data_IF_680540499496
#
_entry.id   IF_680540499496
#
_cell.length_a   1.000
_cell.length_b   1.000
_cell.length_c   1.000
_cell.angle_alpha   90.00
_cell.angle_beta   90.00
_cell.angle_gamma   90.00
#
_symmetry.space_group_name_H-M   'P 1'
#
loop_
_entity.id
_entity.type
_entity.pdbx_description
1 polymer ?
#
# COMPACT_ATOMS: atom_id res chain seq x y z
N UNK A 1 25.59 37.50 2.84
CA UNK A 1 25.16 36.43 1.41
C UNK A 1 24.05 36.19 1.42
N UNK A 2 23.40 37.36 0.63
CA UNK A 2 21.46 37.46 1.14
C UNK A 2 20.91 36.79 -0.44
N UNK A 3 19.76 36.31 0.46
CA UNK A 3 19.30 35.27 -0.53
C UNK A 3 18.69 36.50 -1.40
N UNK A 4 18.07 36.48 -2.78
CA UNK A 4 17.70 37.33 -3.67
C UNK A 4 15.82 37.34 -3.40
N UNK A 5 15.17 37.71 -2.49
CA UNK A 5 13.18 37.80 -2.11
C UNK A 5 13.44 38.40 -3.20
N UNK A 6 13.38 37.82 -4.67
CA UNK A 6 12.95 38.98 -5.81
C UNK A 6 11.76 38.48 -6.57
N UNK A 7 11.39 37.38 -5.86
CA UNK A 7 9.94 36.99 -6.37
C UNK A 7 8.72 36.83 -5.81
N UNK A 8 8.45 38.17 -5.24
CA UNK A 8 7.60 38.73 -4.34
C UNK A 8 7.03 39.66 -4.75
N UNK A 9 8.19 40.65 -5.35
CA UNK A 9 7.86 42.39 -5.92
C UNK A 9 7.89 42.45 -7.54
N UNK A 10 7.85 41.46 -8.13
CA UNK A 10 7.87 41.40 -9.77
C UNK A 10 6.37 41.81 -10.23
N UNK A 11 5.76 43.46 -10.70
CA UNK A 11 4.76 43.82 -11.08
C UNK A 11 3.93 43.17 -12.02
N UNK A 12 3.14 41.90 -12.11
CA UNK A 12 2.78 40.83 -12.88
C UNK A 12 2.29 42.38 -13.99
N UNK A 13 2.41 42.07 -15.48
CA UNK A 13 1.68 42.87 -16.51
C UNK A 13 0.26 41.73 -17.15
N UNK A 14 -0.67 42.39 -16.19
CA UNK A 14 -2.09 42.01 -16.42
C UNK A 14 -2.40 42.11 -17.64
N UNK A 15 -2.62 40.85 -18.37
CA UNK A 15 -3.27 40.90 -19.96
C UNK A 15 -4.68 40.81 -19.01
N UNK A 16 -5.62 41.41 -19.79
CA UNK A 16 -6.86 41.63 -19.83
C UNK A 16 -7.58 40.48 -19.93
N UNK A 17 -7.88 39.77 -19.40
CA UNK A 17 -8.76 38.47 -18.61
C UNK A 17 -8.54 37.64 -18.25
N UNK A 18 -7.10 37.49 -17.66
CA UNK A 18 -6.57 35.83 -17.44
C UNK A 18 -6.04 36.16 -15.95
N UNK A 19 -6.04 34.95 -15.18
CA UNK A 19 -5.86 35.08 -13.86
C UNK A 19 -4.04 35.57 -13.81
N UNK A 20 -3.77 36.02 -12.61
CA UNK A 20 -1.76 36.01 -12.50
C UNK A 20 -1.86 34.74 -12.36
N UNK A 21 -0.44 35.24 -11.96
CA UNK A 21 0.58 33.66 -11.68
C UNK A 21 -0.07 33.49 -10.29
N UNK A 22 0.10 34.36 -8.93
CA UNK A 22 -0.07 33.83 -7.92
C UNK A 22 -1.97 33.61 -7.76
N UNK A 23 -2.74 34.33 -8.53
CA UNK A 23 -4.09 34.07 -8.43
C UNK A 23 -4.67 32.58 -8.76
N UNK A 24 -3.34 32.41 -9.83
CA UNK A 24 -3.51 30.82 -10.75
C UNK A 24 -3.79 29.82 -9.69
N UNK A 25 -2.05 30.01 -8.45
CA UNK A 25 -1.47 29.58 -7.42
C UNK A 25 -2.74 29.34 -6.72
N UNK A 26 -3.05 29.88 -5.82
CA UNK A 26 -3.85 30.13 -4.91
C UNK A 26 -5.14 29.21 -5.34
N UNK A 27 -5.82 29.91 -6.26
CA UNK A 27 -6.97 29.06 -6.83
C UNK A 27 -6.75 27.15 -7.31
N UNK A 28 -5.29 26.98 -7.61
CA UNK A 28 -5.44 25.57 -7.74
C UNK A 28 -4.77 24.77 -6.20
N UNK A 29 -4.37 25.68 -5.05
CA UNK A 29 -4.00 24.87 -4.06
C UNK A 29 -5.32 24.67 -3.19
N UNK A 30 -6.47 25.82 -3.61
CA UNK A 30 -7.64 25.71 -2.89
C UNK A 30 -8.26 24.30 -3.17
N UNK A 31 -8.40 24.65 -4.36
CA UNK A 31 -8.83 23.13 -5.34
C UNK A 31 -8.40 21.92 -5.27
N UNK A 32 -6.85 22.06 -5.26
CA UNK A 32 -6.27 20.45 -4.12
C UNK A 32 -6.83 20.54 -2.86
N UNK A 33 -6.76 21.19 -2.03
CA UNK A 33 -7.00 21.12 -0.95
C UNK A 33 -8.42 20.52 -0.53
N UNK A 34 -9.60 21.00 -0.89
CA UNK A 34 -10.78 20.36 -0.96
C UNK A 34 -10.79 19.04 -1.55
N UNK A 35 -10.34 18.83 -2.85
CA UNK A 35 -10.32 17.62 -3.66
C UNK A 35 -9.58 16.66 -2.60
N UNK A 36 -8.57 16.87 -1.97
CA UNK A 36 -7.64 16.03 -0.90
C UNK A 36 -8.69 15.60 0.73
N UNK A 37 -9.38 16.72 1.10
CA UNK A 37 -10.46 17.02 1.94
C UNK A 37 -11.29 15.86 1.84
N UNK A 38 -12.11 15.94 0.68
CA UNK A 38 -13.56 15.16 0.05
C UNK A 38 -13.34 13.95 0.74
N UNK A 39 -12.56 13.19 -0.37
CA UNK A 39 -12.39 11.81 0.22
C UNK A 39 -11.80 11.37 1.37
N UNK A 40 -10.95 12.12 1.78
CA UNK A 40 -10.16 12.15 3.25
C UNK A 40 -10.66 11.91 4.36
N UNK A 41 -11.68 12.78 4.43
CA UNK A 41 -12.34 13.36 5.65
C UNK A 41 -13.89 13.36 6.06
N UNK A 42 -14.95 13.55 4.42
CA UNK A 42 -15.83 13.40 4.23
C UNK A 42 -16.61 12.00 3.93
N UNK A 43 -16.09 11.12 2.83
CA UNK A 43 -16.41 10.12 2.73
C UNK A 43 -15.48 8.54 2.50
N UNK A 44 -14.92 8.18 3.25
CA UNK A 44 -13.45 7.30 3.39
C UNK A 44 -14.28 6.06 2.68
N UNK A 45 -15.86 6.03 2.21
CA UNK A 45 -16.27 5.11 1.39
C UNK A 45 -15.69 4.95 0.34
N UNK A 46 -15.38 5.80 -0.39
CA UNK A 46 -15.11 6.50 -1.76
C UNK A 46 -13.65 5.74 -1.83
N UNK A 47 -12.39 5.57 -0.95
CA UNK A 47 -11.17 5.05 -0.86
C UNK A 47 -11.32 3.63 -1.60
N UNK A 48 -12.68 2.48 -0.92
CA UNK A 48 -12.71 1.64 -1.01
C UNK A 48 -13.97 0.89 -1.22
N UNK A 49 -14.76 1.37 -2.06
CA UNK A 49 -15.93 0.93 -2.84
C UNK A 49 -16.10 -1.01 -3.05
N UNK A 50 -15.97 -1.35 -1.65
CA UNK A 50 -15.78 -3.08 -2.13
C UNK A 50 -17.66 -3.68 -2.36
N UNK A 51 -17.83 -4.09 -3.41
CA UNK A 51 -19.29 -4.28 -3.95
C UNK A 51 -19.52 -5.45 -3.65
N UNK A 52 -18.35 -6.39 -3.50
CA UNK A 52 -18.62 -7.86 -2.62
C UNK A 52 -18.90 -7.82 -1.65
N UNK A 53 -18.18 -7.06 -0.51
CA UNK A 53 -18.68 -6.96 0.92
C UNK A 53 -20.03 -6.68 0.96
N UNK A 54 -20.83 -6.10 -0.52
CA UNK A 54 -22.12 -4.91 -0.44
C UNK A 54 -22.88 -6.24 -0.46
N UNK A 55 -23.04 -7.21 -1.25
CA UNK A 55 -23.93 -8.05 -1.89
C UNK A 55 -24.00 -9.27 -0.67
N UNK A 56 -22.72 -9.70 0.46
CA UNK A 56 -22.78 -10.78 0.96
C UNK A 56 -22.15 -9.91 2.23
N UNK A 57 -22.62 -9.26 2.65
CA UNK A 57 -22.37 -8.24 4.25
C UNK A 57 -21.76 -9.87 5.67
N UNK A 58 -22.81 -10.27 5.43
CA UNK A 58 -22.56 -11.34 6.56
C UNK A 58 -21.22 -12.28 6.77
N UNK A 59 -20.74 -12.62 6.04
CA UNK A 59 -20.26 -13.71 5.02
C UNK A 59 -18.53 -12.81 5.09
N UNK A 60 -17.94 -14.11 6.44
CA UNK A 60 -16.60 -13.90 6.51
C UNK A 60 -15.57 -13.84 5.77
N UNK A 61 -15.66 -15.10 4.92
CA UNK A 61 -15.13 -15.11 3.95
C UNK A 61 -14.72 -13.96 2.53
N UNK A 62 -16.24 -13.77 2.29
CA UNK A 62 -16.93 -12.53 1.04
C UNK A 62 -16.00 -11.13 1.95
N UNK A 63 -16.11 -11.10 3.09
CA UNK A 63 -15.14 -9.64 3.60
C UNK A 63 -13.80 -9.85 3.55
N UNK A 64 -13.12 -11.01 4.05
CA UNK A 64 -11.68 -11.06 3.61
C UNK A 64 -11.12 -11.27 2.10
N UNK A 65 -12.05 -11.49 1.41
CA UNK A 65 -11.98 -11.74 -0.12
C UNK A 65 -12.31 -10.06 -0.72
N UNK A 66 -13.65 -9.06 -0.52
CA UNK A 66 -14.15 -8.47 -0.87
C UNK A 66 -13.11 -7.29 -0.56
N UNK A 67 -13.03 -6.92 0.67
CA UNK A 67 -12.54 -6.00 1.34
C UNK A 67 -11.32 -5.38 0.69
N UNK A 68 -11.30 -4.23 -0.27
CA UNK A 68 -9.88 -3.60 -0.28
C UNK A 68 -8.90 -3.01 1.28
N UNK A 69 -9.62 -2.62 2.20
CA UNK A 69 -8.62 -2.52 2.96
C UNK A 69 -8.13 -3.41 3.82
N UNK A 70 -9.05 -4.26 4.15
CA UNK A 70 -8.95 -5.42 5.23
C UNK A 70 -9.07 -6.59 4.43
N UNK A 71 -8.99 -6.45 3.21
CA UNK A 71 -8.90 -8.12 2.52
C UNK A 71 -8.41 -8.36 1.45
N UNK A 72 -8.37 -9.09 0.36
CA UNK A 72 -7.89 -9.06 -0.67
C UNK A 72 -8.44 -8.40 -1.70
N UNK A 73 -8.90 -7.52 -1.83
CA UNK A 73 -9.48 -6.48 -2.62
C UNK A 73 -10.56 -7.04 -4.00
N UNK A 74 -10.58 -8.02 -3.89
CA UNK A 74 -11.42 -8.38 -5.12
C UNK A 74 -12.48 -8.02 -5.60
N UNK A 75 -12.88 -7.36 -6.78
CA UNK A 75 -14.03 -6.12 -7.15
C UNK A 75 -14.11 -5.06 -5.92
N UNK A 76 -13.26 -4.36 -5.32
CA UNK A 76 -12.98 -3.39 -4.80
C UNK A 76 -12.57 -2.02 -5.69
N UNK A 77 -13.28 -0.86 -5.70
CA UNK A 77 -12.80 0.21 -6.62
C UNK A 77 -12.48 1.28 -5.63
N UNK A 78 -11.35 1.76 -5.83
CA UNK A 78 -11.27 3.32 -4.84
C UNK A 78 -11.72 4.02 -6.24
N UNK A 79 -12.03 5.41 -5.72
CA UNK A 79 -12.40 6.48 -6.62
C UNK A 79 -11.93 7.74 -6.43
N UNK A 80 -10.56 7.88 -5.52
CA UNK A 80 -9.70 8.79 -4.84
C UNK A 80 -8.34 8.64 -5.40
N UNK A 81 -8.27 9.74 -6.58
CA UNK A 81 -7.16 10.13 -7.11
C UNK A 81 -5.43 9.83 -5.97
N UNK A 82 -5.87 9.98 -4.47
CA UNK A 82 -4.52 9.90 -3.66
C UNK A 82 -4.10 8.59 -3.05
N UNK A 83 -5.26 7.25 -3.41
CA UNK A 83 -5.53 6.44 -3.21
C UNK A 83 -4.57 5.82 -4.41
N UNK A 84 -4.82 6.03 -5.92
CA UNK A 84 -4.52 5.65 -7.19
C UNK A 84 -3.11 5.89 -7.04
N UNK A 85 -2.69 7.22 -6.61
CA UNK A 85 -1.18 7.75 -6.80
C UNK A 85 -0.23 7.50 -5.57
N UNK A 86 -0.44 7.01 -4.38
CA UNK A 86 -0.13 6.14 -3.24
C UNK A 86 0.61 4.94 -3.56
N UNK A 87 -0.51 4.26 -4.90
CA UNK A 87 0.52 2.84 -4.98
C UNK A 87 1.61 3.30 -5.76
N UNK A 88 1.38 3.39 -6.85
CA UNK A 88 2.44 3.32 -7.99
C UNK A 88 3.49 4.62 -8.55
N UNK A 89 2.95 5.58 -7.81
CA UNK A 89 3.20 6.78 -7.84
C UNK A 89 2.79 7.38 -8.39
N UNK A 90 2.46 8.66 -8.91
CA UNK A 90 1.64 9.34 -10.36
C UNK A 90 1.69 8.49 -11.40
N UNK A 91 1.10 7.63 -11.78
CA UNK A 91 0.49 6.72 -12.91
C UNK A 91 0.53 7.61 -14.32
N UNK A 92 0.51 8.97 -14.34
CA UNK A 92 0.27 9.60 -15.43
C UNK A 92 1.97 10.10 -16.23
N UNK A 93 2.81 10.01 -14.90
CA UNK A 93 4.34 10.29 -14.85
C UNK A 93 4.79 8.96 -15.77
N UNK A 94 4.13 7.70 -15.46
CA UNK A 94 4.96 6.35 -15.90
C UNK A 94 4.78 5.83 -17.34
N UNK A 95 5.26 5.29 -18.19
CA UNK A 95 5.06 4.70 -19.58
C UNK A 95 3.65 3.33 -18.86
N UNK A 96 2.62 3.27 -19.61
CA UNK A 96 1.62 2.59 -19.70
C UNK A 96 1.85 1.09 -19.31
N UNK A 97 3.34 0.90 -20.30
CA UNK A 97 3.58 -0.33 -20.42
C UNK A 97 3.90 -0.93 -18.96
N UNK A 98 4.92 -0.18 -17.88
CA UNK A 98 5.34 -0.55 -16.91
C UNK A 98 4.39 -0.74 -15.92
N UNK A 99 2.79 -0.09 -16.13
CA UNK A 99 1.59 -0.10 -15.09
C UNK A 99 1.04 -1.47 -15.11
N UNK A 100 0.80 -1.89 -16.41
CA UNK A 100 0.15 -3.28 -17.12
C UNK A 100 1.23 -4.35 -16.49
N UNK A 101 3.06 -3.91 -16.68
CA UNK A 101 3.67 -5.06 -16.24
C UNK A 101 3.26 -5.33 -14.39
N UNK A 102 2.97 -4.02 -13.85
CA UNK A 102 3.03 -4.15 -11.72
C UNK A 102 1.61 -4.42 -11.85
N UNK A 103 0.03 -4.16 -13.01
CA UNK A 103 -0.87 -4.89 -13.04
C UNK A 103 -0.98 -6.17 -12.65
N UNK A 104 -0.13 -6.61 -14.03
CA UNK A 104 -0.24 -8.43 -14.02
C UNK A 104 0.79 -9.02 -12.68
N UNK A 105 1.55 -8.50 -12.77
CA UNK A 105 2.36 -9.14 -11.24
C UNK A 105 1.66 -8.80 -10.09
N UNK A 106 1.26 -7.99 -9.60
CA UNK A 106 -0.18 -7.90 -8.73
C UNK A 106 -0.99 -9.05 -9.06
N UNK A 107 -1.67 -9.13 -10.06
CA UNK A 107 -2.47 -10.43 -10.49
C UNK A 107 -2.35 -11.51 -10.18
N UNK A 108 -0.66 -12.23 -10.59
CA UNK A 108 -0.43 -13.41 -10.12
C UNK A 108 -0.20 -13.41 -9.00
N UNK A 109 0.67 -12.65 -8.12
CA UNK A 109 0.89 -12.64 -6.70
C UNK A 109 -0.49 -13.01 -5.82
N UNK A 110 -1.52 -12.21 -5.91
CA UNK A 110 -3.03 -11.84 -5.76
C UNK A 110 -3.78 -13.02 -5.52
N UNK A 111 -3.71 -13.57 -6.88
CA UNK A 111 -4.97 -14.22 -7.53
C UNK A 111 -4.09 -15.75 -7.37
N UNK A 112 -3.27 -15.91 -7.60
CA UNK A 112 -2.73 -16.88 -8.29
C UNK A 112 -1.39 -17.94 -6.66
N UNK A 113 -0.35 -16.99 -6.56
CA UNK A 113 0.39 -17.49 -5.79
C UNK A 113 -0.16 -17.31 -4.30
N UNK A 114 -0.66 -16.51 -3.75
CA UNK A 114 -1.12 -16.10 -2.20
C UNK A 114 -2.01 -17.48 -2.13
N UNK A 115 -3.45 -17.68 -3.34
CA UNK A 115 -4.09 -18.75 -2.65
C UNK A 115 -3.57 -20.29 -2.72
N UNK A 116 -2.70 -20.48 -3.89
CA UNK A 116 -2.35 -21.70 -3.86
C UNK A 116 -1.27 -22.11 -2.59
N UNK A 117 -0.39 -20.74 -2.46
CA UNK A 117 0.54 -21.00 -0.80
C UNK A 117 -0.77 -21.35 0.09
N UNK A 118 -1.89 -20.81 0.16
CA UNK A 118 -2.70 -21.16 1.52
C UNK A 118 -3.43 -22.43 1.40
N UNK A 119 -3.33 -22.92 0.06
CA UNK A 119 -3.90 -24.47 -0.16
C UNK A 119 -2.88 -25.24 0.09
N UNK A 120 -1.83 -25.00 0.32
CA UNK A 120 -0.40 -26.23 0.04
C UNK A 120 -0.18 -25.78 1.40
N UNK A 121 -1.05 -25.08 2.38
CA UNK A 121 -0.58 -24.96 4.08
C UNK A 121 1.29 -24.54 4.11
N UNK A 122 1.39 -23.72 2.87
CA UNK A 122 2.75 -23.22 3.70
C UNK A 122 3.19 -22.31 4.83
N UNK A 123 3.59 -22.82 5.73
CA UNK A 123 3.88 -22.09 6.95
C UNK A 123 2.98 -21.99 7.60
N UNK A 124 2.28 -23.10 7.79
CA UNK A 124 0.86 -23.57 9.03
C UNK A 124 -0.17 -22.20 8.60
N UNK A 125 -0.07 -21.68 7.49
CA UNK A 125 -0.88 -20.98 7.17
C UNK A 125 -2.49 -21.18 7.35
N UNK A 126 -2.87 -22.44 7.19
CA UNK A 126 -4.42 -22.66 7.11
C UNK A 126 -4.77 -21.80 8.79
N UNK A 127 -3.97 -21.81 10.04
CA UNK A 127 -4.26 -21.83 11.02
C UNK A 127 -4.39 -19.98 11.34
N UNK A 128 -4.57 -19.26 10.53
CA UNK A 128 -4.15 -17.77 10.52
C UNK A 128 -5.31 -17.10 9.07
N UNK A 129 -5.57 -16.41 9.35
CA UNK A 129 -6.57 -15.63 8.24
C UNK A 129 -5.39 -14.99 7.00
N UNK A 130 -6.08 -15.47 5.72
CA UNK A 130 -5.50 -15.49 4.40
C UNK A 130 -4.60 -13.75 4.30
N UNK A 131 -5.40 -12.98 4.83
CA UNK A 131 -5.16 -11.59 5.08
C UNK A 131 -5.18 -10.54 6.33
N UNK A 132 -4.12 -10.32 6.56
CA UNK A 132 -3.98 -9.46 7.77
C UNK A 132 -2.32 -8.74 8.44
N UNK A 133 -2.72 -7.37 9.02
CA UNK A 133 -1.77 -7.02 9.63
C UNK A 133 -0.87 -7.79 10.56
N UNK A 134 -1.89 -8.57 11.27
CA UNK A 134 -1.33 -8.59 12.19
C UNK A 134 0.12 -10.04 12.63
N UNK A 135 0.62 -10.43 13.86
CA UNK A 135 1.25 -11.54 13.91
C UNK A 135 0.47 -12.36 14.70
N UNK A 136 1.10 -13.85 14.39
CA UNK A 136 0.42 -14.93 15.03
C UNK A 136 1.05 -16.20 15.59
N UNK A 137 0.85 -16.55 16.50
CA UNK A 137 1.61 -17.78 17.28
C UNK A 137 1.20 -19.28 16.26
N UNK A 138 1.69 -19.88 16.00
CA UNK A 138 1.11 -21.43 16.19
C UNK A 138 0.16 -21.85 16.02
N UNK A 139 -0.51 -21.84 17.09
CA UNK A 139 -2.00 -21.85 17.52
C UNK A 139 -3.09 -20.84 16.76
N UNK A 140 -2.78 -19.59 16.12
CA UNK A 140 -3.49 -19.10 15.59
C UNK A 140 -4.07 -17.85 16.69
N UNK A 141 -3.16 -17.60 17.52
CA UNK A 141 -3.56 -16.63 18.41
C UNK A 141 -2.57 -15.30 17.78
N UNK A 142 -3.31 -13.88 18.56
CA UNK A 142 -2.30 -12.91 18.25
C UNK A 142 -1.15 -12.26 19.22
N UNK A 143 0.04 -12.55 18.35
CA UNK A 143 1.50 -12.47 18.52
C UNK A 143 1.89 -11.47 20.00
N UNK A 144 1.85 -11.84 21.16
CA UNK A 144 2.09 -10.45 21.81
C UNK A 144 3.65 -9.82 21.69
N UNK A 145 3.71 -8.80 20.79
CA UNK A 145 4.71 -8.28 21.09
C UNK A 145 5.57 -7.39 21.75
N UNK A 146 4.81 -6.95 22.68
CA UNK A 146 5.12 -6.30 24.39
C UNK A 146 5.88 -7.37 24.86
N UNK A 147 5.63 -9.26 25.20
CA UNK A 147 6.25 -9.90 25.83
C UNK A 147 7.47 -10.56 25.12
N UNK A 148 8.05 -10.34 24.43
CA UNK A 148 9.39 -9.98 23.40
C UNK A 148 10.44 -8.95 23.47
N UNK A 149 9.28 -7.63 23.90
CA UNK A 149 10.73 -6.92 23.47
C UNK A 149 10.29 -5.98 24.85
N UNK A 150 11.36 -5.35 25.39
CA UNK A 150 11.68 -5.11 26.72
C UNK A 150 11.62 -3.40 26.74
N UNK A 151 11.11 -2.63 27.94
CA UNK A 151 10.62 -1.55 27.89
C UNK A 151 11.87 -0.29 27.24
N UNK A 152 12.96 -0.76 26.79
CA UNK A 152 14.34 -0.16 25.84
C UNK A 152 14.15 -0.40 24.63
N UNK A 153 13.11 -1.34 24.40
CA UNK A 153 13.14 -1.65 22.90
C UNK A 153 13.79 -2.78 22.57
N UNK A 154 14.90 -3.47 23.72
CA UNK A 154 15.77 -4.72 23.52
C UNK A 154 14.45 -5.90 23.17
N UNK A 155 15.45 -6.72 21.85
CA UNK A 155 14.47 -8.05 21.72
C UNK A 155 15.08 -8.81 23.01
N UNK A 156 14.23 -9.74 23.87
CA UNK A 156 14.38 -10.67 24.92
C UNK A 156 14.16 -12.06 24.28
N UNK A 157 15.77 -12.80 23.92
CA UNK A 157 15.59 -14.15 23.54
C UNK A 157 15.34 -15.00 24.47
N UNK A 158 15.43 -15.32 25.50
CA UNK A 158 14.53 -16.19 26.37
C UNK A 158 13.27 -15.92 26.94
N UNK A 159 12.44 -14.29 26.43
CA UNK A 159 10.77 -14.87 26.18
C UNK A 159 10.85 -15.28 24.65
N UNK A 160 11.45 -14.93 23.70
CA UNK A 160 11.32 -15.55 22.36
C UNK A 160 11.25 -17.33 22.78
N UNK A 161 11.89 -17.52 22.97
CA UNK A 161 12.20 -19.09 23.03
C UNK A 161 11.15 -19.41 24.01
N UNK A 162 10.71 -19.11 24.83
CA UNK A 162 9.30 -18.93 25.79
C UNK A 162 8.23 -19.18 25.08
N UNK A 163 7.69 -17.82 23.84
CA UNK A 163 6.59 -17.60 23.47
C UNK A 163 6.53 -18.63 22.16
N UNK A 164 7.87 -18.45 21.30
CA UNK A 164 7.72 -19.49 20.11
C UNK A 164 7.55 -18.47 19.35
N UNK A 165 7.69 -19.26 17.88
CA UNK A 165 8.55 -18.31 16.77
C UNK A 165 7.05 -17.89 16.16
N UNK A 166 7.14 -16.85 15.76
CA UNK A 166 6.20 -15.82 15.14
C UNK A 166 5.95 -16.08 13.59
N UNK A 167 4.77 -16.28 13.37
CA UNK A 167 4.21 -16.19 12.17
C UNK A 167 2.99 -15.18 11.59
N UNK A 168 3.44 -14.96 9.97
CA UNK A 168 3.08 -13.80 9.58
C UNK A 168 1.64 -14.70 8.60
N UNK A 169 0.47 -13.60 8.54
CA UNK A 169 -0.25 -13.86 6.80
C UNK A 169 0.28 -14.39 6.18
N UNK A 170 -0.41 -15.42 4.99
CA UNK A 170 0.02 -15.74 4.09
C UNK A 170 0.33 -15.05 2.64
N UNK A 171 -0.34 -13.69 3.28
CA UNK A 171 -0.42 -12.72 1.76
C UNK A 171 0.84 -12.29 2.37
N UNK A 172 1.19 -11.52 3.75
CA UNK A 172 2.24 -10.49 4.37
C UNK A 172 3.92 -11.64 3.71
N UNK A 173 3.85 -13.12 3.54
CA UNK A 173 4.78 -13.85 3.71
C UNK A 173 5.14 -13.99 2.28
N UNK A 174 4.62 -13.99 1.49
CA UNK A 174 4.50 -13.88 -0.28
C UNK A 174 5.01 -12.75 -0.65
N UNK A 175 4.24 -11.68 -0.22
CA UNK A 175 4.83 -10.31 -0.57
C UNK A 175 5.98 -9.93 -0.04
N UNK A 176 6.81 -10.44 0.61
CA UNK A 176 8.04 -10.10 1.58
C UNK A 176 9.12 -11.26 0.70
N UNK A 177 8.67 -12.67 0.34
CA UNK A 177 9.09 -13.61 -0.35
C UNK A 177 9.98 -12.90 -1.83
N UNK A 178 8.60 -12.17 -2.45
CA UNK A 178 8.76 -11.63 -3.71
C UNK A 178 9.88 -10.65 -3.40
N UNK A 179 9.38 -9.37 -2.54
CA UNK A 179 10.16 -8.39 -2.28
C UNK A 179 12.15 -8.35 -2.71
N UNK A 180 12.24 -9.59 -1.72
CA UNK A 180 13.70 -10.02 -1.93
C UNK A 180 14.24 -10.54 -2.82
N UNK A 181 12.85 -11.59 -3.92
CA UNK A 181 13.09 -11.82 -5.10
C UNK A 181 13.46 -10.92 -5.56
N UNK A 182 13.36 -9.60 -5.81
CA UNK A 182 13.10 -8.33 -6.61
C UNK A 182 14.32 -7.94 -6.18
N UNK A 183 14.98 -7.74 -5.31
CA UNK A 183 16.60 -7.03 -4.53
C UNK A 183 17.16 -8.10 -5.60
N UNK A 184 17.25 -9.23 -5.43
CA UNK A 184 18.33 -10.58 -6.31
C UNK A 184 18.42 -10.00 -7.64
N UNK A 185 16.79 -9.93 -7.94
CA UNK A 185 16.66 -9.75 -9.87
C UNK A 185 17.01 -8.59 -10.23
N UNK A 186 17.25 -7.48 -9.24
CA UNK A 186 18.05 -5.90 -9.46
C UNK A 186 19.53 -5.97 -9.66
N UNK A 187 19.79 -6.72 -9.15
CA UNK A 187 21.16 -6.46 -8.47
C UNK A 187 21.94 -7.77 -9.95
N UNK A 188 21.60 -8.93 -9.69
CA UNK A 188 22.01 -9.53 -11.29
C UNK A 188 21.49 -8.68 -12.70
N UNK A 189 20.30 -7.94 -12.83
CA UNK A 189 19.77 -6.98 -13.29
C UNK A 189 20.97 -6.00 -13.97
N UNK A 190 21.12 -4.93 -13.09
CA UNK A 190 22.16 -3.91 -12.79
C UNK A 190 24.00 -5.11 -13.23
N UNK A 191 24.17 -6.15 -12.76
CA UNK A 191 25.69 -6.74 -13.02
C UNK A 191 25.28 -7.07 -14.53
N UNK A 192 24.19 -7.71 -15.04
CA UNK A 192 24.30 -8.34 -16.65
C UNK A 192 24.04 -7.03 -17.59
N UNK A 193 23.56 -6.22 -17.23
CA UNK A 193 22.67 -4.73 -18.30
C UNK A 193 24.30 -3.59 -18.27
N UNK A 194 24.47 -3.41 -16.90
CA UNK A 194 25.70 -2.50 -17.06
C UNK A 194 26.80 -2.92 -16.41
N UNK A 195 26.98 -4.32 -16.19
CA UNK A 195 28.36 -4.84 -15.91
C UNK A 195 29.60 -4.79 -16.92
N UNK A 196 29.33 -3.96 -18.20
CA UNK A 196 30.42 -3.81 -19.11
C UNK A 196 31.05 -2.67 -19.15
#
# INVERSE_FOLDING_TARGET
MGIPSRALHEKEVRSKGGFTRSQFFLVAFVCSFVYYIFPGYLFQMLTSLSWICWVFPNSVLAQQLGSGLYGLGIGSIGLDWASVSSYLGSPLASPWFATANVAAGFFIIMYVITPMAYRFNLYKARNFPIFSHGLFTESGHKYNITSIVDSQFHFDTEAYQKNGPLYLSTFFAVTYGVRFASLTATIIHVLLFHGR
#
